data_IF_727263816987
#
_entry.id   IF_727263816987
#
_cell.length_a   1.000
_cell.length_b   1.000
_cell.length_c   1.000
_cell.angle_alpha   90.00
_cell.angle_beta   90.00
_cell.angle_gamma   90.00
#
_symmetry.space_group_name_H-M   'P 1'
#
loop_
_entity.id
_entity.type
_entity.pdbx_description
1 polymer ?
#
# COMPACT_ATOMS: atom_id res chain seq x y z
N UNK A 1 -4.93 -6.78 4.21
CA UNK A 1 -4.29 -6.82 2.13
C UNK A 1 -5.13 -6.94 1.54
N UNK A 2 -5.74 -5.84 0.81
CA UNK A 2 -6.63 -6.00 0.05
C UNK A 2 -7.26 -6.93 -1.33
N UNK A 3 -8.18 -7.25 -1.66
CA UNK A 3 -8.92 -6.98 -3.67
C UNK A 3 -8.10 -6.46 -3.88
N UNK A 4 -8.14 -5.13 -3.52
CA UNK A 4 -7.28 -3.50 -4.48
C UNK A 4 -5.79 -4.03 -4.92
N UNK A 5 -5.10 -4.46 -3.86
CA UNK A 5 -3.58 -5.17 -4.08
C UNK A 5 -3.59 -5.80 -5.12
N UNK A 6 -4.46 -6.77 -5.52
CA UNK A 6 -4.44 -6.87 -6.45
C UNK A 6 -5.54 -7.04 -7.71
N UNK A 7 -5.71 -5.83 -7.40
CA UNK A 7 -6.21 -4.82 -8.86
C UNK A 7 -4.91 -4.42 -9.32
N UNK A 8 -3.94 -3.99 -8.74
CA UNK A 8 -2.74 -2.77 -8.93
C UNK A 8 -1.99 -3.69 -9.24
N UNK A 9 -1.77 -5.10 -8.88
CA UNK A 9 -0.96 -6.14 -9.78
C UNK A 9 -1.35 -6.69 -11.03
N UNK A 10 -2.45 -6.69 -11.06
CA UNK A 10 -3.17 -7.22 -12.56
C UNK A 10 -2.80 -5.66 -13.52
N UNK A 11 -3.31 -4.52 -13.19
CA UNK A 11 -3.03 -3.29 -14.01
C UNK A 11 -1.80 -3.32 -13.90
N UNK A 12 -0.93 -3.61 -13.92
CA UNK A 12 1.36 -3.72 -13.74
C UNK A 12 1.43 -4.98 -14.94
N UNK A 13 0.84 -5.91 -14.70
CA UNK A 13 0.54 -7.12 -15.40
C UNK A 13 0.77 -7.00 -17.10
N UNK A 14 0.16 -6.16 -17.65
CA UNK A 14 1.15 -5.77 -19.30
C UNK A 14 2.13 -4.60 -19.41
N UNK A 15 2.81 -4.24 -17.69
CA UNK A 15 4.14 -3.38 -17.89
C UNK A 15 4.96 -4.39 -18.01
N UNK A 16 6.42 -3.64 -18.82
CA UNK A 16 7.72 -3.98 -19.40
C UNK A 16 8.50 -3.49 -18.55
N UNK A 17 9.65 -4.39 -18.33
CA UNK A 17 10.80 -3.67 -17.45
C UNK A 17 10.91 -2.95 -15.79
N UNK A 18 10.01 -3.72 -15.15
CA UNK A 18 9.73 -3.54 -13.93
C UNK A 18 10.73 -4.45 -12.93
N UNK A 19 11.09 -3.81 -11.78
CA UNK A 19 11.36 -4.64 -10.85
C UNK A 19 10.30 -4.18 -9.62
N UNK A 20 9.79 -5.62 -9.12
CA UNK A 20 8.82 -5.24 -8.45
C UNK A 20 9.10 -6.35 -6.86
N UNK A 21 9.14 -5.60 -5.83
CA UNK A 21 9.64 -6.17 -4.27
C UNK A 21 7.86 -5.95 -3.52
N UNK A 22 7.51 -7.44 -3.02
CA UNK A 22 6.11 -7.24 -2.78
C UNK A 22 6.39 -8.38 -1.36
N UNK A 23 5.75 -7.66 -0.30
CA UNK A 23 5.05 -9.02 0.85
C UNK A 23 4.19 -9.76 0.76
N UNK A 24 3.09 -9.68 -0.51
CA UNK A 24 2.11 -10.59 -0.92
C UNK A 24 2.53 -11.55 -1.68
N UNK A 25 2.29 -12.80 -1.37
CA UNK A 25 2.00 -14.08 -1.96
C UNK A 25 0.98 -13.92 -3.10
N UNK A 26 0.30 -13.11 -2.92
CA UNK A 26 -0.98 -13.14 -4.11
C UNK A 26 -0.49 -11.94 -5.10
N UNK A 27 -0.29 -11.12 -4.42
CA UNK A 27 0.20 -10.19 -5.92
C UNK A 27 1.60 -10.98 -6.22
N UNK A 28 2.79 -11.38 -5.74
CA UNK A 28 3.74 -12.14 -6.31
C UNK A 28 3.14 -13.28 -7.39
N UNK A 29 1.98 -14.11 -7.27
CA UNK A 29 1.39 -15.14 -8.08
C UNK A 29 0.73 -14.50 -9.16
N UNK A 30 0.33 -13.52 -9.06
CA UNK A 30 -0.40 -12.46 -10.28
C UNK A 30 1.15 -12.04 -10.98
N UNK A 31 1.92 -11.83 -10.80
CA UNK A 31 3.07 -10.57 -11.63
C UNK A 31 4.42 -11.87 -11.72
N UNK A 32 4.22 -12.80 -11.49
CA UNK A 32 5.45 -13.85 -12.11
C UNK A 32 5.41 -14.32 -13.26
N UNK A 33 4.36 -14.70 -13.52
CA UNK A 33 3.61 -15.07 -15.35
C UNK A 33 4.32 -13.99 -16.39
N UNK A 34 4.94 -12.77 -16.20
CA UNK A 34 5.24 -11.74 -16.94
C UNK A 34 6.79 -12.35 -16.96
N UNK A 35 7.02 -12.64 -18.29
CA UNK A 35 8.87 -12.65 -17.84
C UNK A 35 9.47 -11.47 -17.88
N UNK A 36 8.89 -9.98 -18.25
CA UNK A 36 9.47 -8.88 -18.04
C UNK A 36 9.06 -8.12 -16.90
N UNK A 37 9.39 -8.69 -16.13
CA UNK A 37 8.52 -8.35 -14.67
C UNK A 37 9.48 -8.99 -13.50
N UNK A 38 10.62 -8.41 -13.33
CA UNK A 38 11.40 -9.38 -12.07
C UNK A 38 10.42 -8.81 -10.67
N UNK A 39 9.73 -10.02 -10.24
CA UNK A 39 9.56 -10.43 -8.61
C UNK A 39 9.93 -10.53 -7.54
N UNK A 40 10.56 -10.12 -6.65
CA UNK A 40 11.12 -10.18 -5.18
C UNK A 40 10.24 -10.03 -4.13
N UNK A 41 10.78 -11.03 -3.53
CA UNK A 41 10.06 -11.82 -2.40
C UNK A 41 10.50 -12.07 -1.11
N UNK A 42 10.25 -11.70 0.30
CA UNK A 42 11.11 -11.67 1.30
C UNK A 42 10.91 -13.30 1.66
N UNK A 43 11.84 -13.84 2.64
CA UNK A 43 11.65 -15.00 3.09
C UNK A 43 10.77 -14.38 4.61
N UNK A 44 10.28 -15.01 5.61
CA UNK A 44 9.56 -14.31 6.53
C UNK A 44 8.08 -15.62 7.16
N UNK A 45 7.31 -15.81 7.81
CA UNK A 45 5.87 -16.06 8.27
C UNK A 45 5.15 -15.66 7.28
N UNK A 46 4.35 -16.14 6.46
CA UNK A 46 3.08 -16.52 5.55
C UNK A 46 1.63 -16.11 6.32
N UNK A 47 1.41 -15.41 6.72
CA UNK A 47 -0.40 -14.94 7.06
C UNK A 47 -1.62 -15.51 6.42
N UNK A 48 -1.78 -16.77 6.55
CA UNK A 48 -2.84 -17.49 6.04
C UNK A 48 -4.49 -16.94 5.17
N UNK A 49 -4.23 -15.97 6.18
CA UNK A 49 -6.05 -15.14 5.77
C UNK A 49 -5.45 -13.85 5.06
N UNK A 50 -4.69 -13.20 4.52
CA UNK A 50 -4.15 -12.53 4.06
C UNK A 50 -3.42 -13.07 2.85
N UNK A 51 -2.32 -13.72 3.31
CA UNK A 51 -1.24 -14.44 2.11
C UNK A 51 0.42 -12.77 2.23
N UNK A 52 -0.28 -11.94 3.13
CA UNK A 52 0.65 -11.00 3.54
C UNK A 52 2.42 -12.05 4.30
N UNK A 53 3.53 -11.28 3.73
CA UNK A 53 4.74 -12.22 4.36
C UNK A 53 5.28 -11.01 5.49
N UNK A 54 5.26 -11.51 6.84
CA UNK A 54 6.08 -10.90 8.03
C UNK A 54 7.09 -11.58 8.50
N UNK A 55 7.71 -10.74 9.68
CA UNK A 55 8.72 -10.99 10.50
C UNK A 55 9.66 -10.79 10.24
N UNK A 56 11.01 -10.58 11.10
CA UNK A 56 12.52 -9.95 10.82
C UNK A 56 12.98 -10.10 9.57
N UNK A 57 13.15 -11.35 8.70
CA UNK A 57 13.25 -11.73 7.73
C UNK A 57 12.81 -10.35 6.68
N UNK A 58 11.43 -10.36 6.74
CA UNK A 58 11.00 -9.30 5.77
C UNK A 58 11.15 -8.35 5.90
N UNK A 59 11.57 -7.35 7.48
CA UNK A 59 12.55 -6.44 7.37
C UNK A 59 13.42 -6.28 6.69
N UNK A 60 14.67 -7.11 7.25
CA UNK A 60 15.89 -7.07 6.51
C UNK A 60 16.02 -7.14 5.10
N UNK A 61 15.15 -7.83 4.65
CA UNK A 61 15.25 -8.33 3.27
C UNK A 61 14.60 -6.45 2.61
N UNK A 62 13.50 -6.03 2.95
CA UNK A 62 13.30 -4.60 2.66
C UNK A 62 14.43 -3.88 2.62
N UNK A 63 14.86 -3.49 4.09
CA UNK A 63 15.79 -2.34 4.34
C UNK A 63 17.22 -2.59 3.55
N UNK A 64 17.41 -3.60 2.77
CA UNK A 64 18.17 -3.56 1.62
C UNK A 64 17.99 -3.07 -0.06
N UNK A 65 16.72 -2.24 0.09
CA UNK A 65 16.38 -1.70 -1.09
C UNK A 65 15.73 -0.27 -1.08
N UNK A 66 15.69 0.33 -2.30
CA UNK A 66 15.81 1.68 -2.33
C UNK A 66 14.53 1.70 -3.50
N UNK A 67 13.56 1.80 -3.06
CA UNK A 67 12.35 1.91 -4.44
C UNK A 67 12.21 3.25 -4.68
N UNK A 68 11.65 3.55 -5.97
CA UNK A 68 11.09 4.73 -6.47
C UNK A 68 9.53 4.49 -6.46
N UNK A 69 8.96 3.70 -5.86
CA UNK A 69 7.49 3.95 -5.58
C UNK A 69 6.95 3.11 -5.01
N UNK A 70 6.53 3.12 -3.92
CA UNK A 70 5.49 2.13 -2.74
C UNK A 70 4.16 2.15 -3.23
N UNK A 71 3.20 1.49 -3.63
CA UNK A 71 2.05 1.61 -3.35
C UNK A 71 1.36 0.77 -2.60
N UNK A 72 0.61 0.79 -1.61
CA UNK A 72 0.59 0.44 -0.25
C UNK A 72 -1.14 0.73 -0.15
N UNK A 73 -1.71 -0.36 0.74
CA UNK A 73 -2.95 0.04 1.25
C UNK A 73 -3.21 0.02 3.16
N UNK A 74 -3.88 0.54 3.91
CA UNK A 74 -3.89 0.39 5.16
C UNK A 74 -5.28 -0.27 5.47
N UNK A 75 -5.31 -0.10 7.11
CA UNK A 75 -6.11 -0.85 7.60
C UNK A 75 -7.70 0.14 8.22
N UNK A 76 -6.86 1.39 8.69
CA UNK A 76 -8.01 2.39 8.38
C UNK A 76 -7.30 3.75 8.58
N UNK A 77 -7.92 4.98 8.56
CA UNK A 77 -7.16 6.47 8.70
C UNK A 77 -8.19 7.24 9.82
N UNK A 78 -7.40 8.02 10.47
CA UNK A 78 -7.83 8.88 11.43
C UNK A 78 -7.60 10.36 10.74
N UNK A 79 -8.60 11.57 11.48
CA UNK A 79 -9.15 12.69 10.61
C UNK A 79 -8.06 13.41 10.88
N UNK A 80 -6.89 13.36 11.51
CA UNK A 80 -5.75 14.17 11.53
C UNK A 80 -4.71 13.32 10.30
N UNK A 81 -5.03 12.35 9.61
CA UNK A 81 -4.60 11.68 8.34
C UNK A 81 -3.61 10.28 8.66
N UNK A 82 -3.84 10.29 10.68
CA UNK A 82 -2.82 9.05 10.89
C UNK A 82 -3.40 7.76 10.37
N UNK A 83 -2.42 7.30 9.39
CA UNK A 83 -2.95 5.64 8.77
C UNK A 83 -2.03 4.54 9.94
N UNK A 84 -3.07 4.15 10.06
CA UNK A 84 -3.09 2.80 11.26
C UNK A 84 -3.64 1.44 10.05
N UNK A 85 -2.66 0.50 10.97
CA UNK A 85 -2.79 -1.09 10.59
C UNK A 85 -3.29 -1.60 12.33
N UNK A 86 -3.84 -3.06 11.92
CA UNK A 86 -4.71 -3.79 12.61
C UNK A 86 -3.96 -4.87 13.60
N UNK A 87 -2.23 -5.11 12.98
CA UNK A 87 -1.62 -6.11 13.83
C UNK A 87 -0.18 -5.46 13.54
N UNK A 88 0.26 -5.26 14.60
CA UNK A 88 2.30 -4.72 14.89
C UNK A 88 2.76 -5.76 13.99
N UNK A 89 2.54 -6.47 13.56
CA UNK A 89 3.95 -7.22 12.54
C UNK A 89 3.66 -6.84 11.52
N UNK A 90 2.76 -6.52 10.42
CA UNK A 90 2.07 -5.94 9.63
C UNK A 90 2.46 -4.81 9.58
N UNK A 91 2.31 -4.35 10.55
CA UNK A 91 2.62 -2.95 10.67
C UNK A 91 4.08 -1.73 10.62
N UNK A 92 4.90 -2.80 10.72
CA UNK A 92 6.38 -2.92 11.09
C UNK A 92 6.72 -3.25 9.71
N UNK A 93 6.30 -4.17 8.96
CA UNK A 93 6.72 -4.44 8.03
C UNK A 93 6.16 -2.73 6.88
N UNK A 94 5.22 -2.10 6.67
CA UNK A 94 4.48 -1.35 6.41
C UNK A 94 5.21 0.19 6.53
N UNK A 95 6.17 0.57 7.58
CA UNK A 95 6.95 1.01 8.40
C UNK A 95 7.29 1.10 7.91
N UNK A 96 8.85 -0.14 7.36
CA UNK A 96 9.83 0.03 6.88
C UNK A 96 9.41 -0.28 4.82
N UNK A 97 8.55 -0.61 4.04
CA UNK A 97 8.46 -0.32 3.31
C UNK A 97 8.66 1.28 2.66
N UNK A 98 7.52 2.13 3.58
CA UNK A 98 7.15 3.15 3.59
C UNK A 98 8.66 4.47 3.71
N UNK A 99 9.61 3.82 4.61
CA UNK A 99 10.76 4.52 4.97
C UNK A 99 11.51 4.26 3.82
N UNK A 100 11.89 3.53 2.90
CA UNK A 100 12.71 2.40 2.07
C UNK A 100 12.32 3.02 0.72
N UNK A 101 11.08 4.07 0.44
CA UNK A 101 10.41 4.21 -0.85
C UNK A 101 10.51 5.63 -1.28
N UNK A 102 10.82 6.16 -2.03
CA UNK A 102 11.13 7.89 -2.73
C UNK A 102 9.75 8.50 -2.44
N UNK A 103 8.87 7.57 -3.24
CA UNK A 103 7.44 8.33 -3.67
C UNK A 103 6.13 6.55 -2.93
N UNK A 104 5.44 7.54 -2.03
CA UNK A 104 4.45 6.10 -1.84
C UNK A 104 3.22 6.93 -2.11
N UNK A 105 2.27 6.09 -2.94
CA UNK A 105 1.24 6.11 -3.40
C UNK A 105 0.24 5.26 -2.43
N UNK A 106 -0.86 5.98 -1.57
CA UNK A 106 -1.91 5.21 -0.87
C UNK A 106 -3.25 4.88 -1.65
N UNK A 107 -3.44 3.44 -1.80
CA UNK A 107 -4.77 3.17 -2.21
C UNK A 107 -5.94 2.54 -1.27
N UNK A 108 -7.08 3.38 -1.31
CA UNK A 108 -7.39 3.05 0.30
C UNK A 108 -9.16 3.53 -0.18
N UNK A 109 -9.87 2.77 0.45
CA UNK A 109 -11.45 3.20 -0.20
C UNK A 109 -12.33 4.02 1.02
N UNK A 110 -13.15 4.37 0.75
CA UNK A 110 -13.87 5.27 1.49
C UNK A 110 -14.27 4.29 2.89
N UNK A 111 -14.60 3.12 3.40
CA UNK A 111 -14.50 2.39 4.19
C UNK A 111 -13.13 2.37 5.60
N UNK A 112 -12.03 3.23 5.12
CA UNK A 112 -10.81 3.34 6.09
C UNK A 112 -10.98 4.24 6.49
N UNK A 113 -12.01 5.50 6.45
CA UNK A 113 -12.29 6.43 7.33
C UNK A 113 -12.87 6.11 8.90
N UNK A 114 -14.03 4.51 8.01
CA UNK A 114 -15.00 4.50 9.54
C UNK A 114 -14.17 3.02 10.23
N UNK A 115 -13.19 2.62 9.48
CA UNK A 115 -12.77 1.75 9.77
C UNK A 115 -11.97 2.10 11.42
N UNK A 116 -11.57 0.99 12.30
CA UNK A 116 -10.41 1.52 13.92
C UNK A 116 -9.83 0.41 13.83
N UNK A 117 -8.21 0.74 13.95
CA UNK A 117 -7.14 0.00 14.30
C UNK A 117 -6.26 0.54 15.17
N UNK A 118 -4.85 0.09 15.31
CA UNK A 118 -4.42 0.70 16.34
C UNK A 118 -2.51 1.31 16.31
N UNK A 119 -2.17 0.32 15.02
CA UNK A 119 -0.69 0.30 15.10
C UNK A 119 -0.47 1.87 14.13
N UNK A 120 -0.03 2.42 14.27
CA UNK A 120 0.34 3.76 13.43
C UNK A 120 1.34 3.14 12.31
N UNK A 121 1.45 3.48 11.15
CA UNK A 121 2.23 3.34 10.12
C UNK A 121 3.03 4.50 9.32
N UNK A 122 1.97 5.73 9.73
CA UNK A 122 2.84 6.99 9.10
C UNK A 122 1.46 7.76 9.19
N UNK A 123 1.35 8.98 8.17
CA UNK A 123 0.21 9.60 8.04
C UNK A 123 0.38 9.94 6.42
N UNK A 124 -0.99 10.28 6.10
CA UNK A 124 -1.31 10.89 4.60
C UNK A 124 -0.41 12.21 4.00
N UNK A 125 -0.48 13.21 4.95
CA UNK A 125 0.90 14.31 4.54
C UNK A 125 1.49 13.86 4.08
N UNK A 126 2.69 12.93 4.13
CA UNK A 126 3.84 12.36 3.62
C UNK A 126 3.65 11.37 2.21
N UNK A 127 2.34 11.30 1.53
CA UNK A 127 2.30 10.17 0.75
C UNK A 127 2.39 11.45 -0.42
N UNK A 128 2.60 10.63 -1.46
CA UNK A 128 2.73 11.69 -2.84
C UNK A 128 1.23 11.43 -3.57
N UNK A 129 -0.18 10.97 -3.29
CA UNK A 129 -0.66 10.25 -3.72
C UNK A 129 -1.36 9.92 -3.11
N UNK A 130 -3.00 9.97 -2.80
CA UNK A 130 -3.76 9.45 -2.16
C UNK A 130 -5.38 8.42 -3.74
N UNK A 131 -5.40 7.42 -3.84
CA UNK A 131 -6.15 6.85 -4.53
C UNK A 131 -7.66 6.39 -3.78
N UNK A 132 -8.32 6.68 -4.08
CA UNK A 132 -9.73 6.52 -3.39
C UNK A 132 -11.01 5.75 -4.15
N UNK A 133 -12.15 5.27 -3.87
CA UNK A 133 -13.58 4.69 -4.86
C UNK A 133 -14.46 5.79 -4.79
N UNK A 134 -13.87 7.29 -3.37
CA UNK A 134 -15.37 7.98 -3.09
C UNK A 134 -15.06 9.64 -2.79
N UNK A 135 -15.30 10.22 -2.63
CA UNK A 135 -14.54 11.85 -2.27
C UNK A 135 -14.37 11.58 -0.26
N UNK A 136 -13.38 11.76 -0.21
CA UNK A 136 -13.31 11.70 1.07
C UNK A 136 -14.17 12.86 2.19
N UNK A 137 -13.91 13.31 3.45
CA UNK A 137 -14.17 13.36 4.08
C UNK A 137 -13.57 15.02 3.82
N UNK A 138 -14.47 16.66 3.79
CA UNK A 138 -13.56 17.46 3.41
C UNK A 138 -12.90 17.83 4.55
N UNK A 139 -12.40 17.63 5.96
CA UNK A 139 -11.14 17.94 6.23
C UNK A 139 -10.21 17.39 6.18
N UNK A 140 -9.90 16.19 5.78
CA UNK A 140 -9.17 14.87 4.99
C UNK A 140 -8.63 15.71 3.64
N UNK A 141 -9.64 15.80 2.58
CA UNK A 141 -9.92 17.17 1.25
C UNK A 141 -8.68 17.81 1.43
N UNK A 142 -9.03 19.02 2.57
CA UNK A 142 -8.25 20.22 3.12
C UNK A 142 -6.61 19.35 3.47
N UNK A 143 -6.72 18.64 4.14
CA UNK A 143 -5.25 18.33 4.82
C UNK A 143 -4.41 18.24 3.78
N UNK A 144 -4.76 17.31 2.42
CA UNK A 144 -4.45 16.74 1.37
C UNK A 144 -3.68 18.15 0.17
N UNK A 145 -4.99 18.64 0.46
CA UNK A 145 -4.33 20.24 -0.49
C UNK A 145 -3.47 20.97 0.20
N UNK A 146 -3.60 21.60 1.34
CA UNK A 146 -2.42 22.02 1.91
C UNK A 146 -0.95 21.00 2.09
N UNK A 147 -0.96 19.92 2.17
CA UNK A 147 0.29 19.12 2.03
C UNK A 147 0.78 18.96 0.84
N UNK A 148 -0.16 19.36 -0.28
CA UNK A 148 0.18 19.39 -1.74
C UNK A 148 0.43 17.36 -1.98
N UNK A 149 -0.46 17.20 -1.52
CA UNK A 149 -0.82 15.62 -1.63
C UNK A 149 -1.68 15.36 -3.15
N UNK A 150 -1.50 14.69 -4.28
CA UNK A 150 -2.52 14.12 -5.17
C UNK A 150 -3.63 13.85 -4.48
N UNK A 151 -5.22 14.09 -4.85
CA UNK A 151 -5.96 13.45 -4.77
C UNK A 151 -6.85 12.40 -6.15
N UNK A 152 -6.55 11.26 -6.01
CA UNK A 152 -7.65 10.78 -7.49
C UNK A 152 -8.56 9.64 -7.06
N UNK A 153 -9.88 10.34 -7.24
CA UNK A 153 -11.35 9.26 -7.23
C UNK A 153 -11.55 8.58 -8.18
N UNK A 154 -11.43 7.26 -8.30
CA UNK A 154 -11.79 6.48 -9.16
C UNK A 154 -13.21 7.04 -9.54
N UNK A 155 -13.77 6.81 -11.10
CA UNK A 155 -14.69 6.89 -11.74
C UNK A 155 -15.51 5.89 -11.69
N UNK A 156 -16.57 6.10 -10.84
CA UNK A 156 -17.60 4.40 -10.54
C UNK A 156 -17.64 4.77 -12.42
N UNK A 157 -17.48 3.36 -12.90
CA UNK A 157 -17.85 2.60 -14.30
C UNK A 157 -19.20 2.59 -13.93
N UNK A 158 -20.54 3.48 -14.26
CA UNK A 158 -22.17 2.93 -14.14
C UNK A 158 -22.26 2.15 -15.20
N UNK A 159 -22.59 1.02 -15.20
CA UNK A 159 -23.22 -0.18 -15.42
C UNK A 159 -24.11 -0.18 -15.63
#
# INVERSE_FOLDING_TARGET
MCIRDRAVARALLNRRDLRIITNSLRVAQILYKNQDIEVMVPGGTLRAHNGGIIGPGAVDFIEGFRADYLITSIGAIEHDGTLLEFDVNEALVARTMIKHARNTLLVADHTKFTASAAVSIGNARNVRAFFTDALPPNSFCQLLSEENVELVVAEQEVS
#
